data_IF_607604586113
#
_entry.id   IF_607604586113
#
_cell.length_a   1.000
_cell.length_b   1.000
_cell.length_c   1.000
_cell.angle_alpha   90.00
_cell.angle_beta   90.00
_cell.angle_gamma   90.00
#
_symmetry.space_group_name_H-M   'P 1'
#
loop_
_entity.id
_entity.type
_entity.pdbx_description
1 polymer ?
#
# COMPACT_ATOMS: atom_id res chain seq x y z
N UNK A 1 -3.97 -9.30 20.52
CA UNK A 1 -3.44 -8.26 19.55
C UNK A 1 -3.10 -8.20 18.04
N UNK A 2 -3.48 -7.33 17.57
CA UNK A 2 -3.90 -7.29 16.10
C UNK A 2 -2.05 -6.83 15.24
N UNK A 3 -1.20 -7.37 14.66
CA UNK A 3 -0.14 -6.80 13.78
C UNK A 3 0.13 -5.99 13.82
N UNK A 4 -1.42 -5.06 13.42
CA UNK A 4 -0.68 -3.40 14.06
C UNK A 4 0.08 -2.84 14.86
N UNK A 5 0.29 -3.43 16.28
CA UNK A 5 0.91 -2.61 17.51
C UNK A 5 2.38 -2.88 17.04
N UNK A 6 2.80 -4.02 16.32
CA UNK A 6 4.33 -4.10 15.82
C UNK A 6 4.27 -3.51 15.15
N UNK A 7 3.56 -3.30 13.23
CA UNK A 7 3.54 -2.74 12.53
C UNK A 7 4.10 -1.11 12.98
N UNK A 8 3.60 -0.82 13.88
CA UNK A 8 3.36 1.22 14.24
C UNK A 8 5.01 0.82 14.91
N UNK A 9 5.36 -0.10 16.18
CA UNK A 9 6.69 0.51 16.91
C UNK A 9 7.81 0.01 15.48
N UNK A 10 7.46 -0.94 14.68
CA UNK A 10 8.92 -0.91 13.33
C UNK A 10 9.15 -0.19 12.34
N UNK A 11 7.43 0.91 12.20
CA UNK A 11 7.89 1.80 11.28
C UNK A 11 8.04 3.16 11.87
N UNK A 12 8.02 3.13 13.68
CA UNK A 12 7.49 4.76 14.50
C UNK A 12 9.29 5.11 14.41
N UNK A 13 10.79 3.50 14.41
CA UNK A 13 11.89 4.11 14.23
C UNK A 13 12.65 4.32 13.15
N UNK A 14 11.88 4.19 11.81
CA UNK A 14 12.54 4.17 10.49
C UNK A 14 13.25 5.59 10.37
N UNK A 15 14.47 5.99 9.71
CA UNK A 15 15.25 6.73 9.56
C UNK A 15 14.58 7.92 8.52
N UNK A 16 14.52 9.17 8.58
CA UNK A 16 14.34 10.29 7.78
C UNK A 16 14.36 9.68 6.28
N UNK A 17 15.56 9.02 5.51
CA UNK A 17 15.37 8.51 4.20
C UNK A 17 14.82 7.38 3.67
N UNK A 18 13.59 7.02 4.78
CA UNK A 18 12.97 5.78 4.21
C UNK A 18 12.72 5.52 2.98
N UNK A 19 11.91 6.70 2.62
CA UNK A 19 11.49 6.46 1.28
C UNK A 19 12.66 6.35 0.23
N UNK A 20 13.90 6.61 0.56
CA UNK A 20 14.87 6.55 -0.72
C UNK A 20 15.64 5.08 -0.49
N UNK A 21 15.61 4.59 1.03
CA UNK A 21 16.18 2.98 1.52
C UNK A 21 15.07 1.93 0.96
N UNK A 22 13.57 2.64 0.81
CA UNK A 22 12.74 1.56 0.35
C UNK A 22 12.77 1.44 -0.61
N UNK A 23 12.98 2.40 -1.72
CA UNK A 23 13.25 2.15 -2.84
C UNK A 23 14.68 1.23 -3.25
N UNK A 24 15.89 1.72 -2.73
CA UNK A 24 17.37 1.26 -3.02
C UNK A 24 17.18 -0.52 -2.98
N UNK A 25 16.49 -0.73 -1.70
CA UNK A 25 16.16 -2.26 -1.48
C UNK A 25 15.21 -3.03 -2.26
N UNK A 26 14.11 -2.11 -2.41
CA UNK A 26 13.38 -2.43 -3.58
C UNK A 26 13.67 -2.63 -5.45
N UNK A 27 14.97 -2.29 -5.17
CA UNK A 27 15.81 -2.17 -6.70
C UNK A 27 15.36 -1.20 -7.79
N UNK A 28 14.21 -0.45 -7.06
CA UNK A 28 13.96 0.07 -8.35
C UNK A 28 12.51 0.35 -8.24
N UNK A 29 12.04 -1.13 -8.03
CA UNK A 29 10.56 -1.54 -8.71
C UNK A 29 9.23 -0.69 -8.08
N UNK A 30 9.35 -0.46 -6.86
CA UNK A 30 8.53 0.36 -5.93
C UNK A 30 7.48 1.56 -7.27
N UNK A 31 8.54 2.29 -7.24
CA UNK A 31 8.23 3.60 -8.22
C UNK A 31 7.24 2.87 -9.63
N UNK A 32 7.85 1.35 -10.29
CA UNK A 32 7.07 1.10 -11.11
C UNK A 32 5.91 0.38 -11.01
N UNK A 33 5.66 -0.29 -9.99
CA UNK A 33 4.66 -0.84 -9.32
C UNK A 33 3.60 0.39 -8.54
N UNK A 34 3.78 1.20 -8.39
CA UNK A 34 3.23 2.63 -7.89
C UNK A 34 2.97 3.26 -9.05
N UNK A 35 3.67 3.42 -10.55
CA UNK A 35 3.25 3.89 -11.10
C UNK A 35 2.05 2.87 -12.26
N UNK A 36 1.92 1.41 -11.97
CA UNK A 36 1.05 0.68 -12.69
C UNK A 36 -0.47 1.13 -11.76
N UNK A 37 -0.28 1.02 -10.58
CA UNK A 37 -1.38 1.26 -9.73
C UNK A 37 -1.99 2.89 -10.13
N UNK A 38 -1.22 3.72 -9.72
CA UNK A 38 -1.93 5.51 -10.24
C UNK A 38 -2.30 5.31 -11.75
N UNK A 39 -1.71 4.37 -12.61
CA UNK A 39 -2.60 4.66 -13.99
C UNK A 39 -3.90 4.04 -13.87
N UNK A 40 -4.39 2.74 -12.95
CA UNK A 40 -5.56 2.07 -13.26
C UNK A 40 -6.46 3.51 -12.11
N UNK A 41 -6.14 4.21 -11.43
CA UNK A 41 -6.58 4.83 -10.55
C UNK A 41 -7.09 6.41 -11.76
N UNK A 42 -6.13 7.43 -11.77
CA UNK A 42 -5.73 8.34 -13.10
C UNK A 42 -6.86 8.04 -13.68
N UNK A 43 -6.97 6.49 -14.96
CA UNK A 43 -8.03 6.43 -16.30
C UNK A 43 -9.09 6.59 -16.10
N UNK A 44 -9.57 6.74 -14.60
CA UNK A 44 -10.94 6.57 -14.40
C UNK A 44 -11.60 8.69 -13.89
N UNK A 45 -10.08 9.60 -14.11
CA UNK A 45 -10.50 10.67 -14.02
C UNK A 45 -11.10 11.45 -12.69
N UNK A 46 -11.10 10.62 -11.80
CA UNK A 46 -11.38 11.04 -10.00
C UNK A 46 -10.97 12.08 -9.89
N UNK A 47 -12.74 12.83 -8.77
CA UNK A 47 -12.16 14.26 -8.44
C UNK A 47 -11.75 13.94 -6.77
N UNK A 48 -12.15 12.78 -6.25
CA UNK A 48 -11.55 12.80 -4.95
C UNK A 48 -11.18 11.36 -4.96
N UNK A 49 -9.91 11.18 -4.34
CA UNK A 49 -9.28 9.97 -4.11
C UNK A 49 -8.44 9.84 -1.87
N UNK A 50 -9.11 8.87 -1.86
CA UNK A 50 -8.97 8.27 -0.40
C UNK A 50 -7.64 7.12 -0.16
N UNK A 51 -6.31 7.53 0.00
CA UNK A 51 -4.94 6.83 0.12
C UNK A 51 -4.93 6.38 1.21
N UNK A 52 -5.22 5.03 1.28
CA UNK A 52 -4.81 4.77 2.69
C UNK A 52 -3.41 3.65 2.99
N UNK A 53 -3.48 3.92 3.97
CA UNK A 53 -1.63 3.43 4.95
C UNK A 53 -1.08 4.29 3.61
N UNK A 54 -1.03 5.61 3.51
CA UNK A 54 -0.79 6.43 2.56
C UNK A 54 0.95 6.96 3.25
N UNK A 55 1.34 6.49 4.45
CA UNK A 55 2.61 6.70 4.58
C UNK A 55 3.39 8.29 4.83
N UNK A 56 4.51 8.34 4.21
CA UNK A 56 4.73 9.87 3.96
C UNK A 56 4.22 10.19 2.91
N UNK A 57 3.42 9.65 2.08
CA UNK A 57 2.06 10.31 0.60
C UNK A 57 2.44 10.13 -0.48
N UNK A 58 3.60 9.29 -0.56
CA UNK A 58 3.99 8.58 -1.77
C UNK A 58 2.82 8.75 -3.09
N UNK A 59 2.22 7.67 -2.51
CA UNK A 59 0.94 7.38 -3.56
C UNK A 59 0.26 8.33 -3.84
N UNK A 60 -0.18 9.21 -3.05
CA UNK A 60 -0.82 10.36 -2.99
C UNK A 60 -0.28 11.55 -4.01
N UNK A 61 1.43 11.93 -3.77
CA UNK A 61 1.95 12.59 -4.86
C UNK A 61 2.14 12.50 -6.23
N UNK A 62 1.67 10.41 -6.16
CA UNK A 62 2.05 10.38 -7.87
C UNK A 62 0.48 10.59 -8.62
N UNK A 63 -0.41 10.52 -7.63
CA UNK A 63 -1.45 10.46 -7.99
C UNK A 63 -2.05 11.70 -7.94
N UNK A 64 -1.79 12.74 -7.63
CA UNK A 64 -1.56 14.20 -7.77
C UNK A 64 -0.53 14.67 -8.94
N UNK A 65 0.15 14.33 -9.63
CA UNK A 65 1.20 14.30 -10.52
C UNK A 65 0.29 14.04 -11.78
N UNK A 66 -0.51 13.13 -11.70
CA UNK A 66 -1.58 12.64 -12.86
C UNK A 66 -2.42 12.43 -12.69
N UNK A 67 -3.44 13.51 -11.81
CA UNK A 67 -4.40 13.94 -11.65
C UNK A 67 -5.08 15.39 -11.14
N UNK A 68 -5.95 15.91 -11.70
CA UNK A 68 -6.52 16.96 -10.21
C UNK A 68 -7.73 16.92 -9.18
N UNK A 69 -7.34 15.70 -8.60
CA UNK A 69 -8.15 15.12 -7.72
C UNK A 69 -7.51 15.84 -6.77
N UNK A 70 -8.47 15.62 -5.48
CA UNK A 70 -8.49 16.12 -4.12
C UNK A 70 -8.26 14.73 -3.70
N UNK A 71 -6.81 14.92 -2.45
CA UNK A 71 -6.59 13.60 -2.20
C UNK A 71 -6.22 13.76 -0.78
N UNK A 72 -6.73 12.35 0.23
CA UNK A 72 -6.91 12.76 1.05
C UNK A 72 -6.31 11.17 1.52
N UNK A 73 -4.96 11.12 2.14
CA UNK A 73 -3.97 10.43 3.00
C UNK A 73 -4.41 10.25 4.14
N UNK A 74 -4.68 8.88 4.17
CA UNK A 74 -4.69 8.20 5.85
C UNK A 74 -3.85 7.50 6.00
N UNK A 75 -3.04 7.44 7.04
CA UNK A 75 -2.15 6.46 7.86
C UNK A 75 -2.68 6.50 9.59
N UNK A 76 -2.34 5.34 10.19
CA UNK A 76 -2.06 4.83 11.48
C UNK A 76 -0.92 6.00 12.48
N UNK A 77 0.65 5.40 11.66
CA UNK A 77 1.92 6.30 12.01
C UNK A 77 1.97 8.00 11.69
N UNK A 78 1.55 8.76 12.59
CA UNK A 78 2.12 10.06 12.99
C UNK A 78 3.03 10.65 12.68
N UNK A 79 4.29 9.61 12.84
CA UNK A 79 5.59 9.93 12.32
C UNK A 79 5.68 10.29 10.94
N UNK A 80 5.04 9.21 9.99
CA UNK A 80 4.96 9.09 8.48
C UNK A 80 3.97 10.52 8.06
N UNK A 81 3.06 10.83 8.78
CA UNK A 81 1.82 12.01 8.21
C UNK A 81 2.96 12.94 8.31
N UNK A 82 3.64 13.44 9.72
CA UNK A 82 4.15 14.41 9.87
C UNK A 82 5.80 14.71 8.66
N UNK A 83 6.09 13.40 8.36
CA UNK A 83 7.07 13.73 7.14
C UNK A 83 6.24 14.02 5.64
N UNK A 84 5.38 13.43 5.78
CA UNK A 84 4.37 13.84 4.52
C UNK A 84 3.65 15.05 4.58
N UNK A 85 2.86 15.77 5.64
CA UNK A 85 2.99 17.40 5.81
C UNK A 85 4.03 18.06 5.64
N UNK A 86 5.11 18.01 5.55
CA UNK A 86 6.23 18.43 5.26
C UNK A 86 6.38 18.10 3.82
N UNK A 87 6.22 16.96 3.13
CA UNK A 87 6.43 17.12 1.58
C UNK A 87 5.28 18.09 1.35
N UNK A 88 4.08 17.81 1.50
CA UNK A 88 3.44 18.34 1.06
C UNK A 88 3.31 20.01 0.96
N UNK A 89 3.74 21.15 1.79
CA UNK A 89 4.23 22.75 1.92
C UNK A 89 5.20 22.41 0.87
N UNK A 90 6.59 22.06 0.84
CA UNK A 90 7.27 21.99 0.82
C UNK A 90 6.67 22.23 -1.38
N UNK A 91 6.47 20.89 -1.53
CA UNK A 91 5.53 20.60 -2.96
C UNK A 91 4.73 21.85 -3.15
N UNK A 92 3.93 22.75 -2.33
CA UNK A 92 2.62 23.69 -2.33
C UNK A 92 1.22 23.13 -2.63
N UNK A 93 1.34 21.98 -2.33
CA UNK A 93 0.05 20.88 -3.02
C UNK A 93 -0.53 21.07 -1.59
N UNK A 94 -0.84 21.88 -0.85
CA UNK A 94 -1.52 22.15 0.21
C UNK A 94 -3.21 21.73 0.08
N UNK A 95 -3.51 22.78 -1.22
CA UNK A 95 -4.85 22.54 -1.39
C UNK A 95 -5.32 21.45 -2.19
N UNK A 96 -4.61 20.99 -2.64
CA UNK A 96 -5.02 19.36 -3.13
C UNK A 96 -4.76 17.72 -2.32
N UNK A 97 -3.50 18.17 -1.63
CA UNK A 97 -2.86 16.79 -0.48
C UNK A 97 -3.68 17.13 1.24
N UNK A 98 -4.55 16.38 1.49
CA UNK A 98 -4.93 16.60 2.74
C UNK A 98 -3.75 15.33 3.45
N UNK A 99 -3.34 14.93 4.60
CA UNK A 99 -3.15 13.83 5.50
C UNK A 99 -3.47 13.94 6.70
N UNK A 100 -3.76 12.76 7.29
CA UNK A 100 -4.89 12.74 8.73
C UNK A 100 -4.62 11.47 9.22
N UNK A 101 -4.62 11.46 10.65
CA UNK A 101 -4.68 10.04 10.93
C UNK A 101 -5.74 8.89 11.37
N UNK A 102 -5.78 8.14 11.00
CA UNK A 102 -6.84 7.11 10.49
C UNK A 102 -6.30 5.59 10.40
N UNK A 103 -7.49 4.90 10.81
CA UNK A 103 -7.09 3.08 10.55
C UNK A 103 -8.00 2.66 9.56
N UNK A 104 -7.45 1.91 8.89
CA UNK A 104 -8.18 1.16 8.06
C UNK A 104 -9.88 1.06 8.12
N UNK A 105 -9.29 0.35 9.07
CA UNK A 105 -10.43 -0.69 9.56
C UNK A 105 -11.73 0.03 10.11
N UNK A 106 -11.45 1.16 10.78
CA UNK A 106 -12.17 2.23 11.22
C UNK A 106 -12.33 4.09 10.59
N UNK A 107 -12.27 4.06 9.26
CA UNK A 107 -12.70 5.35 8.92
C UNK A 107 -13.95 6.00 9.13
N UNK A 108 -13.52 7.53 9.49
CA UNK A 108 -14.64 7.98 10.08
C UNK A 108 -15.81 8.73 8.59
N UNK A 109 -15.44 7.76 7.59
CA UNK A 109 -16.48 8.76 6.51
C UNK A 109 -17.63 8.33 5.74
N UNK A 110 -18.67 8.92 5.54
CA UNK A 110 -19.61 8.27 4.71
C UNK A 110 -19.37 7.42 3.38
N UNK A 111 -20.90 6.43 3.58
CA UNK A 111 -20.06 5.43 2.34
C UNK A 111 -20.32 6.39 0.56
N UNK A 112 -19.74 6.26 0.13
CA UNK A 112 -20.03 6.88 -1.28
C UNK A 112 -18.98 8.18 -1.52
N UNK A 113 -18.54 7.90 -0.34
CA UNK A 113 -17.40 9.18 -0.35
C UNK A 113 -16.29 9.70 -1.37
N UNK A 114 -15.50 9.02 -2.03
CA UNK A 114 -14.75 9.07 -2.96
C UNK A 114 -15.13 8.30 -4.04
N UNK A 115 -14.34 9.02 -5.21
CA UNK A 115 -14.63 8.27 -6.74
C UNK A 115 -13.65 7.38 -6.67
N UNK A 116 -12.39 7.54 -5.84
CA UNK A 116 -11.22 6.42 -6.09
C UNK A 116 -11.00 6.18 -4.64
N UNK A 117 -10.52 4.44 -4.17
CA UNK A 117 -9.65 4.34 -2.80
C UNK A 117 -8.38 3.60 -3.35
N UNK A 118 -7.09 4.06 -3.01
CA UNK A 118 -6.31 3.57 -3.11
C UNK A 118 -5.42 2.77 -1.90
N UNK A 119 -4.73 1.82 -1.94
CA UNK A 119 -3.78 1.59 -0.44
C UNK A 119 -2.53 0.68 -0.69
N UNK A 120 -1.86 0.76 -0.14
CA UNK A 120 -0.09 0.01 -0.02
C UNK A 120 0.19 -0.65 1.21
N UNK A 121 0.25 -1.67 1.03
CA UNK A 121 0.73 -2.86 1.76
C UNK A 121 0.08 -2.88 3.03
N UNK A 122 -1.01 -2.94 2.96
CA UNK A 122 -2.10 -2.50 4.17
C UNK A 122 -2.70 -4.11 4.68
N UNK A 123 -2.98 -4.77 3.41
CA UNK A 123 -3.77 -6.16 4.46
C UNK A 123 -2.95 -6.70 5.05
N UNK A 124 -1.64 -6.82 4.82
CA UNK A 124 -0.79 -7.53 5.65
C UNK A 124 -0.68 -7.10 7.75
N UNK A 125 -1.44 -6.42 7.94
CA UNK A 125 -1.34 -5.53 9.15
C UNK A 125 -2.51 -5.56 9.74
N UNK A 126 -3.91 -6.11 8.73
CA UNK A 126 -5.08 -5.60 9.35
C UNK A 126 -5.69 -6.80 9.97
N UNK A 127 -6.58 -7.18 10.91
CA UNK A 127 -7.31 -8.11 11.41
C UNK A 127 -7.27 -8.82 10.97
N UNK A 128 -8.55 -8.47 9.74
CA UNK A 128 -9.74 -9.27 9.30
C UNK A 128 -9.23 -8.18 7.29
N UNK A 129 -8.52 -8.93 6.59
CA UNK A 129 -8.67 -8.43 4.95
C UNK A 129 -9.94 -8.38 4.55
N UNK A 130 -10.96 -9.07 4.40
CA UNK A 130 -12.11 -9.32 4.06
C UNK A 130 -12.69 -7.95 4.59
N UNK A 131 -12.90 -7.90 5.50
CA UNK A 131 -13.62 -6.86 6.36
C UNK A 131 -13.37 -5.54 6.25
N UNK A 132 -11.91 -5.63 6.11
CA UNK A 132 -11.01 -4.17 5.72
C UNK A 132 -11.52 -3.51 4.27
N UNK A 133 -11.09 -4.72 3.35
CA UNK A 133 -12.02 -4.39 2.28
C UNK A 133 -12.92 -4.12 1.85
N UNK A 134 -14.24 -4.56 2.79
CA UNK A 134 -15.65 -4.28 2.46
C UNK A 134 -15.57 -2.86 2.76
N UNK A 135 -15.13 -2.56 3.96
CA UNK A 135 -14.97 -1.35 4.38
C UNK A 135 -14.75 0.02 3.84
N UNK A 136 -13.59 -0.24 3.01
CA UNK A 136 -13.33 0.43 2.09
C UNK A 136 -13.98 0.92 0.36
N UNK A 137 -14.29 0.02 -0.09
CA UNK A 137 -15.43 -0.16 -0.77
C UNK A 137 -16.70 0.02 -1.03
N UNK A 138 -17.46 0.73 0.43
CA UNK A 138 -18.35 1.14 1.19
C UNK A 138 -17.73 2.87 0.65
N UNK A 139 -16.88 3.22 0.87
CA UNK A 139 -16.47 4.40 0.36
C UNK A 139 -16.15 5.16 -0.91
N UNK A 140 -16.52 4.25 -1.99
CA UNK A 140 -16.77 4.27 -2.74
C UNK A 140 -18.08 4.52 -3.69
N UNK A 141 -18.26 5.35 -4.35
CA UNK A 141 -18.93 5.30 -5.04
C UNK A 141 -19.32 4.74 -5.97
N UNK A 142 -20.92 4.43 -6.57
CA UNK A 142 -21.28 3.21 -7.76
C UNK A 142 -19.83 3.80 -8.89
N UNK A 143 -19.49 2.86 -9.39
CA UNK A 143 -18.50 3.01 -10.77
C UNK A 143 -17.04 3.38 -10.64
N UNK A 144 -16.90 3.87 -9.32
CA UNK A 144 -15.99 4.40 -8.60
C UNK A 144 -14.79 3.22 -8.96
N UNK A 145 -13.43 3.71 -8.57
CA UNK A 145 -12.19 2.90 -8.20
C UNK A 145 -11.96 2.28 -7.48
N UNK A 146 -11.20 0.53 -7.03
CA UNK A 146 -10.35 0.44 -6.04
C UNK A 146 -8.99 0.22 -6.30
N UNK A 147 -7.94 0.47 -6.06
CA UNK A 147 -6.33 -0.21 -6.36
C UNK A 147 -5.88 -0.50 -5.32
N UNK A 148 -4.48 -1.50 -5.25
CA UNK A 148 -4.11 -1.72 -4.15
C UNK A 148 -2.40 -2.49 -4.95
N UNK A 149 -1.65 -2.17 -4.14
CA UNK A 149 -0.39 -2.48 -4.06
C UNK A 149 0.35 -3.33 -3.06
N UNK A 150 0.84 -4.33 -3.26
CA UNK A 150 1.84 -5.12 -2.19
C UNK A 150 2.66 -5.94 -2.70
N UNK A 151 3.70 -5.97 -1.89
CA UNK A 151 4.37 -7.23 -2.34
C UNK A 151 3.70 -8.70 -2.51
N UNK A 152 4.34 -9.66 -2.99
CA UNK A 152 4.11 -11.15 -3.56
C UNK A 152 5.20 -12.13 -3.44
N UNK A 153 4.91 -13.37 -3.16
CA UNK A 153 5.32 -14.63 -3.55
C UNK A 153 5.65 -14.80 -4.82
N UNK A 154 6.60 -15.21 -5.03
CA UNK A 154 6.83 -15.60 -6.67
C UNK A 154 6.31 -17.20 -6.77
N UNK A 155 5.40 -16.92 -7.68
CA UNK A 155 4.20 -18.60 -7.91
C UNK A 155 5.30 -19.70 -8.42
N UNK A 156 6.29 -19.13 -9.23
CA UNK A 156 7.55 -19.93 -9.81
C UNK A 156 8.29 -20.56 -8.80
N UNK A 157 8.67 -21.52 -9.21
CA UNK A 157 9.57 -22.41 -7.73
C UNK A 157 10.73 -21.83 -7.62
N UNK A 158 11.49 -21.58 -8.68
CA UNK A 158 13.02 -21.26 -8.45
C UNK A 158 13.15 -19.89 -8.50
N UNK A 159 12.18 -18.75 -9.20
CA UNK A 159 11.99 -17.26 -8.14
C UNK A 159 11.45 -17.25 -7.33
N UNK A 160 11.12 -17.73 -6.68
CA UNK A 160 10.25 -17.93 -4.66
C UNK A 160 11.37 -18.92 -4.19
N UNK A 161 12.41 -19.22 -4.89
CA UNK A 161 13.75 -19.75 -4.02
C UNK A 161 15.08 -18.68 -4.24
N UNK A 162 14.73 -18.18 -5.20
CA UNK A 162 15.59 -16.91 -5.38
C UNK A 162 15.08 -15.77 -4.28
N UNK A 163 13.70 -15.42 -4.42
CA UNK A 163 13.32 -14.20 -3.53
C UNK A 163 13.12 -14.77 -1.75
N UNK A 164 13.76 -16.02 -1.88
CA UNK A 164 13.52 -16.33 -0.38
C UNK A 164 15.09 -16.03 0.15
N UNK A 165 16.23 -15.98 -0.60
CA UNK A 165 17.71 -16.09 -0.03
C UNK A 165 17.45 -14.32 -0.29
N UNK A 166 17.08 -13.72 -1.37
CA UNK A 166 17.12 -12.37 -1.16
C UNK A 166 16.47 -12.09 -0.01
N UNK A 167 15.19 -11.99 0.47
CA UNK A 167 14.17 -11.57 1.33
C UNK A 167 14.89 -11.91 3.10
N UNK A 168 15.36 -13.31 3.22
CA UNK A 168 16.31 -13.47 4.17
C UNK A 168 17.47 -13.33 4.57
N UNK A 169 18.72 -13.11 3.60
CA UNK A 169 20.05 -13.00 3.43
C UNK A 169 20.38 -11.11 2.71
N UNK A 170 19.96 -11.29 1.59
CA UNK A 170 20.51 -9.88 1.27
C UNK A 170 19.80 -8.55 1.56
N UNK A 171 18.42 -8.32 1.98
CA UNK A 171 17.43 -7.65 2.23
C UNK A 171 18.15 -7.54 4.06
N UNK A 172 17.90 -7.97 4.65
CA UNK A 172 18.61 -7.83 6.08
C UNK A 172 19.96 -7.32 6.18
N UNK A 173 20.98 -7.36 5.21
CA UNK A 173 21.98 -7.20 5.52
C UNK A 173 22.70 -5.94 4.76
N UNK A 174 21.84 -5.89 3.12
CA UNK A 174 21.73 -4.55 2.82
C UNK A 174 21.19 -3.40 3.61
N UNK A 175 20.19 -4.13 4.62
CA UNK A 175 19.38 -2.74 5.62
C UNK A 175 20.10 -2.27 6.38
N UNK A 176 20.92 -3.40 7.11
CA UNK A 176 22.37 -2.85 8.16
C UNK A 176 23.45 -2.10 7.59
N UNK A 177 23.78 -2.47 6.48
CA UNK A 177 24.30 -1.36 5.89
C UNK A 177 23.99 -0.23 5.58
N UNK A 178 23.05 -0.04 5.00
CA UNK A 178 22.50 0.99 4.93
C UNK A 178 21.45 2.22 5.76
N UNK A 179 21.16 1.25 6.69
CA UNK A 179 20.04 1.79 7.73
C UNK A 179 20.38 1.61 8.75
N UNK A 180 21.44 0.95 9.29
CA UNK A 180 21.65 0.28 10.87
C UNK A 180 20.58 -0.89 11.19
N UNK A 181 20.25 -1.09 13.03
CA UNK A 181 19.86 -1.79 13.21
C UNK A 181 18.23 -1.79 12.93
N UNK A 182 17.67 -0.90 12.97
CA UNK A 182 16.31 -0.72 12.73
C UNK A 182 15.43 -1.62 11.39
N UNK A 183 16.95 -1.30 9.93
CA UNK A 183 16.19 -1.55 9.29
C UNK A 183 17.00 -3.16 8.74
N UNK A 184 17.66 -4.01 9.51
CA UNK A 184 18.37 -4.83 9.80
C UNK A 184 16.69 -5.58 10.15
N UNK A 185 16.48 -5.44 11.51
CA UNK A 185 15.17 -5.59 11.89
C UNK A 185 13.69 -5.57 10.98
N UNK A 186 13.78 -4.65 10.34
CA UNK A 186 12.41 -4.55 9.01
C UNK A 186 13.12 -5.60 7.67
N UNK A 187 14.41 -5.87 7.36
CA UNK A 187 14.42 -7.19 6.09
C UNK A 187 14.10 -7.79 6.81
N UNK A 188 14.38 -8.54 8.46
CA UNK A 188 14.44 -9.84 8.47
C UNK A 188 12.75 -10.15 8.55
N UNK A 189 12.09 -9.59 9.20
CA UNK A 189 10.13 -9.09 9.01
C UNK A 189 9.83 -9.69 8.18
N UNK A 190 10.27 -9.09 6.73
CA UNK A 190 9.43 -8.77 5.89
C UNK A 190 8.96 -9.93 4.99
N UNK A 191 10.55 -10.69 4.38
CA UNK A 191 9.91 -11.76 3.80
C UNK A 191 9.05 -13.21 4.69
N UNK A 192 9.49 -13.67 5.87
CA UNK A 192 8.51 -14.45 6.68
C UNK A 192 6.55 -13.90 7.06
N UNK A 193 6.90 -12.12 6.69
CA UNK A 193 5.46 -11.81 7.12
C UNK A 193 4.66 -11.92 5.81
N UNK A 194 5.19 -11.49 4.94
CA UNK A 194 4.69 -11.74 3.24
C UNK A 194 4.20 -12.86 2.76
N UNK A 195 5.28 -14.02 3.04
CA UNK A 195 5.00 -15.59 2.79
C UNK A 195 4.10 -15.97 3.90
N UNK A 196 3.93 -15.15 5.11
CA UNK A 196 2.73 -15.61 6.48
C UNK A 196 1.35 -15.31 5.75
N UNK A 197 1.30 -14.49 5.22
CA UNK A 197 -0.09 -13.55 4.59
C UNK A 197 -0.65 -14.09 3.52
N UNK A 198 0.06 -14.57 2.41
CA UNK A 198 -0.23 -15.49 1.06
C UNK A 198 -0.45 -16.95 1.62
N UNK A 199 -0.17 -16.86 2.85
CA UNK A 199 -0.13 -18.57 3.11
C UNK A 199 -1.85 -18.50 3.91
N UNK A 200 -2.09 -17.22 4.62
CA UNK A 200 -3.38 -17.27 5.11
C UNK A 200 -4.29 -16.72 4.23
N UNK A 201 -3.93 -16.15 3.28
CA UNK A 201 -4.64 -15.01 2.28
C UNK A 201 -4.27 -15.81 1.07
N UNK A 202 -4.71 -16.37 0.41
CA UNK A 202 -4.12 -16.49 -1.51
C UNK A 202 -4.42 -15.61 -1.88
N UNK A 203 -3.91 -15.15 -3.07
CA UNK A 203 -4.58 -14.58 -4.34
C UNK A 203 -5.75 -14.56 -4.38
N UNK A 204 -6.48 -15.77 -5.05
CA UNK A 204 -8.15 -16.15 -5.21
C UNK A 204 -8.79 -15.92 -4.02
N UNK A 205 -8.61 -16.01 -2.83
CA UNK A 205 -9.67 -15.49 -1.12
C UNK A 205 -9.32 -13.98 -1.42
N UNK A 206 -8.32 -12.91 -1.58
CA UNK A 206 -8.42 -12.18 -1.61
C UNK A 206 -8.84 -11.14 -2.88
N UNK A 207 -9.24 -12.18 -4.02
CA UNK A 207 -10.55 -11.59 -5.09
C UNK A 207 -11.52 -11.38 -4.76
N UNK A 208 -12.10 -13.52 -3.98
CA UNK A 208 -13.44 -13.44 -3.31
C UNK A 208 -13.75 -12.38 -2.48
N UNK A 209 -12.89 -12.20 -1.52
CA UNK A 209 -12.75 -10.60 -0.57
C UNK A 209 -13.54 -9.69 -1.61
N UNK A 210 -12.71 -8.62 -2.51
CA UNK A 210 -13.18 -7.66 -3.36
C UNK A 210 -14.27 -8.20 -3.98
N UNK A 211 -14.70 -9.39 -4.34
CA UNK A 211 -16.14 -9.50 -5.28
C UNK A 211 -17.32 -9.07 -3.96
N UNK A 212 -17.06 -9.84 -2.65
CA UNK A 212 -17.99 -10.13 -1.75
C UNK A 212 -17.95 -8.96 -1.60
N UNK A 213 -16.95 -7.82 -1.67
CA UNK A 213 -17.44 -6.44 -1.60
C UNK A 213 -18.16 -5.75 -2.27
N UNK A 214 -18.52 -6.15 -3.12
CA UNK A 214 -19.40 -5.35 -4.71
C UNK A 214 -18.18 -4.90 -5.62
N UNK A 215 -17.08 -5.39 -5.15
CA UNK A 215 -15.99 -4.69 -6.59
C UNK A 215 -16.48 -5.61 -7.71
N UNK A 216 -16.30 -5.44 -8.90
CA UNK A 216 -16.66 -5.84 -10.41
C UNK A 216 -15.50 -5.92 -11.31
N UNK A 217 -15.14 -6.42 -12.36
CA UNK A 217 -13.94 -6.25 -13.15
C UNK A 217 -12.89 -6.10 -12.38
N UNK A 218 -12.75 -7.82 -11.41
CA UNK A 218 -11.31 -7.31 -10.59
C UNK A 218 -10.23 -7.79 -11.64
N UNK A 219 -9.65 -7.26 -11.76
CA UNK A 219 -8.26 -7.58 -11.94
C UNK A 219 -6.86 -7.84 -11.47
N UNK A 220 -6.04 -8.15 -12.08
CA UNK A 220 -4.27 -7.99 -11.50
C UNK A 220 -3.63 -8.27 -12.22
N UNK A 221 -2.23 -7.61 -11.50
CA UNK A 221 -0.76 -7.44 -12.39
C UNK A 221 0.25 -8.46 -11.49
N UNK A 222 0.89 -9.32 -11.34
CA UNK A 222 1.81 -9.78 -10.73
C UNK A 222 3.32 -9.27 -11.52
N UNK A 223 3.86 -8.51 -10.89
CA UNK A 223 5.02 -7.78 -11.22
C UNK A 223 6.80 -8.52 -10.97
N UNK A 224 7.78 -8.43 -11.74
CA UNK A 224 8.69 -8.22 -11.05
C UNK A 224 9.18 -9.80 -10.21
N UNK A 225 9.06 -10.64 -11.67
CA UNK A 225 9.45 -12.25 -11.40
C UNK A 225 8.43 -12.66 -10.05
N UNK A 226 7.24 -11.90 -9.67
CA UNK A 226 6.51 -12.78 -9.15
C UNK A 226 6.47 -11.78 -7.60
N UNK A 227 7.19 -10.45 -7.52
CA UNK A 227 7.48 -9.87 -6.41
C UNK A 227 6.79 -8.81 -5.83
N UNK A 228 6.02 -8.53 -6.83
CA UNK A 228 4.92 -7.44 -6.98
C UNK A 228 3.62 -8.11 -7.23
N UNK A 229 2.66 -7.35 -6.61
CA UNK A 229 0.83 -7.54 -6.75
C UNK A 229 0.58 -5.83 -7.36
N UNK A 230 0.08 -6.02 -8.08
CA UNK A 230 -0.70 -4.71 -8.37
C UNK A 230 -2.48 -5.19 -8.59
N UNK A 231 -3.62 -4.73 -7.86
CA UNK A 231 -4.67 -4.92 -7.74
C UNK A 231 -5.76 -3.77 -8.38
N UNK A 232 -7.04 -4.03 -9.06
CA UNK A 232 -7.84 -3.12 -9.35
C UNK A 232 -9.47 -3.72 -9.38
N UNK A 233 -10.00 -2.79 -9.42
CA UNK A 233 -11.95 -3.21 -9.54
C UNK A 233 -12.71 -1.94 -9.52
N UNK A 234 -13.92 -1.86 -10.21
CA UNK A 234 -14.91 -1.27 -10.04
C UNK A 234 -15.53 -1.17 -9.38
N UNK A 235 -16.11 -0.34 -8.69
CA UNK A 235 -17.39 -0.46 -7.85
C UNK A 235 -18.52 -0.83 -8.69
N UNK A 236 -19.40 -1.71 -8.27
CA UNK A 236 -20.41 -1.95 -8.74
C UNK A 236 -21.03 -0.67 -9.03
N UNK A 237 -21.91 -0.31 -10.20
CA UNK A 237 -23.19 0.60 -10.22
C UNK A 237 -24.44 0.12 -8.98
#
# INVERSE_FOLDING_TARGET
>A
MGDNAFAIELFKGLPARYDVLAEVLSLGQNRRWRRELVRHVAAHRPRTILDVATGTGGVAFALAAETEARITGVDISDAMLERGRERVRRANLGSRILLEPGRAEALPYASESFDAVSFTYLLRYVADPAATVAGLARLIRPGGQMASLDFYVPPNAAWRTAWRAYTRLVLPAAGWLLGGSAWWDVGRFLGPNIEGHYRRWPLARIEDAWKGAGMVDVGYRITSLGGGLVMWATKRA
#
